data_IF_824128369283
#
_entry.id   IF_824128369283
#
_cell.length_a   1.000
_cell.length_b   1.000
_cell.length_c   1.000
_cell.angle_alpha   90.00
_cell.angle_beta   90.00
_cell.angle_gamma   90.00
#
_symmetry.space_group_name_H-M   'P 1'
#
loop_
_entity.id
_entity.type
_entity.pdbx_description
1 polymer ?
#
# COMPACT_ATOMS: atom_id res chain seq x y z
N UNK A 1 -20.47 14.75 21.87
CA UNK A 1 -20.01 13.15 21.83
C UNK A 1 -18.89 12.69 20.60
N UNK A 2 -18.06 12.56 21.41
CA UNK A 2 -16.88 12.19 20.49
C UNK A 2 -16.94 10.67 19.79
N UNK A 3 -16.46 10.97 18.60
CA UNK A 3 -16.27 9.59 17.84
C UNK A 3 -15.11 9.26 18.15
N UNK A 4 -15.03 8.53 19.31
CA UNK A 4 -13.43 7.73 19.37
C UNK A 4 -13.87 6.05 19.29
N UNK A 5 -13.13 6.11 17.61
CA UNK A 5 -13.18 4.99 17.20
C UNK A 5 -12.91 4.44 15.77
N UNK A 6 -13.56 6.06 15.12
CA UNK A 6 -13.48 5.74 13.40
C UNK A 6 -12.08 6.44 13.23
N UNK A 7 -11.39 5.73 12.21
CA UNK A 7 -10.39 5.88 11.56
C UNK A 7 -10.22 6.50 10.23
N UNK A 8 -9.53 7.74 9.73
CA UNK A 8 -9.81 8.04 8.32
C UNK A 8 -8.43 7.74 7.10
N UNK A 9 -8.72 7.61 6.28
CA UNK A 9 -7.67 6.55 5.58
C UNK A 9 -7.91 6.26 4.29
N UNK A 10 -6.90 5.36 3.28
CA UNK A 10 -6.99 4.44 2.12
C UNK A 10 -6.68 3.18 2.13
N UNK A 11 -7.53 2.65 1.29
CA UNK A 11 -7.57 0.81 1.19
C UNK A 11 -6.18 0.84 0.40
N UNK A 12 -5.55 -0.13 0.63
CA UNK A 12 -4.84 -1.01 -0.36
C UNK A 12 -4.17 -2.13 -0.12
N UNK A 13 -3.54 -2.76 -1.00
CA UNK A 13 -2.95 -4.55 -0.50
C UNK A 13 -1.85 -4.13 -0.36
N UNK A 14 -1.94 -4.68 1.18
CA UNK A 14 -0.79 -5.06 1.63
C UNK A 14 0.26 -6.00 0.97
N UNK A 15 1.49 -6.18 0.95
CA UNK A 15 2.50 -7.52 0.82
C UNK A 15 3.62 -7.55 2.01
N UNK A 16 4.15 -7.99 2.32
CA UNK A 16 5.07 -7.68 3.19
C UNK A 16 6.36 -8.52 2.78
N UNK A 17 6.29 -9.72 1.95
CA UNK A 17 7.51 -9.94 0.88
C UNK A 17 6.66 -10.47 -0.16
N UNK A 18 6.80 -9.46 -1.04
CA UNK A 18 6.26 -9.39 -2.69
C UNK A 18 5.92 -11.07 -3.39
N UNK A 19 6.37 -12.08 -2.76
CA UNK A 19 6.20 -13.34 -3.10
C UNK A 19 5.15 -14.28 -2.18
N UNK A 20 4.70 -13.81 -0.98
CA UNK A 20 3.37 -14.26 -0.11
C UNK A 20 2.45 -14.25 -0.32
N UNK A 21 1.60 -13.32 -1.10
CA UNK A 21 0.53 -12.53 -1.45
C UNK A 21 0.35 -11.41 -0.54
N UNK A 22 -1.34 -10.87 -0.71
CA UNK A 22 -1.43 -9.58 -0.26
C UNK A 22 -2.46 -9.66 0.77
N UNK A 23 -2.38 -8.92 1.43
CA UNK A 23 -4.07 -8.59 2.63
C UNK A 23 -4.33 -7.41 2.44
N UNK A 24 -5.82 -7.32 2.85
CA UNK A 24 -6.43 -6.20 2.32
C UNK A 24 -6.99 -5.17 3.56
N UNK A 25 -5.76 -3.96 3.01
CA UNK A 25 -5.40 -3.07 4.46
C UNK A 25 -6.09 -1.91 3.97
N UNK A 26 -5.74 -1.31 5.35
CA UNK A 26 -6.20 0.08 5.52
C UNK A 26 -4.92 0.94 6.35
N UNK A 27 -4.63 1.92 5.12
CA UNK A 27 -3.57 2.63 5.89
C UNK A 27 -3.97 4.18 6.40
N UNK A 28 -4.29 4.16 7.95
CA UNK A 28 -4.46 5.60 8.55
C UNK A 28 -3.72 7.08 7.85
N UNK A 29 -4.74 7.81 7.62
CA UNK A 29 -4.55 9.23 6.59
C UNK A 29 -3.32 10.04 7.73
N UNK A 30 -3.58 10.01 8.95
CA UNK A 30 -2.56 11.04 9.89
C UNK A 30 -0.74 10.31 9.68
N UNK A 31 -0.77 8.54 8.77
CA UNK A 31 0.67 8.23 9.41
C UNK A 31 0.67 8.42 7.46
N UNK A 32 0.54 9.03 6.50
CA UNK A 32 0.11 9.22 5.41
C UNK A 32 1.18 11.04 4.67
N UNK A 33 2.53 10.72 5.20
CA UNK A 33 2.85 11.87 4.50
C UNK A 33 2.95 12.46 2.78
N UNK A 34 2.16 13.35 2.02
CA UNK A 34 1.90 13.41 1.26
C UNK A 34 2.87 14.45 0.56
N UNK A 35 3.31 14.10 -1.02
CA UNK A 35 4.10 14.40 -1.69
C UNK A 35 5.79 14.65 -1.33
N UNK A 36 6.03 13.71 -0.83
CA UNK A 36 7.77 13.71 -0.16
C UNK A 36 8.42 13.51 -1.60
N UNK A 37 9.44 14.08 -1.63
CA UNK A 37 10.88 14.24 -2.51
C UNK A 37 11.16 12.77 -1.80
N UNK A 38 10.89 11.53 -3.42
CA UNK A 38 11.44 10.32 -2.77
C UNK A 38 12.90 10.45 -3.18
N UNK A 39 13.77 11.29 -3.88
CA UNK A 39 14.94 11.36 -3.36
C UNK A 39 15.49 10.71 -5.22
N UNK A 40 14.57 10.29 -5.87
CA UNK A 40 15.41 9.55 -6.99
C UNK A 40 14.28 10.02 -8.26
N UNK A 41 14.97 10.39 -9.72
CA UNK A 41 14.92 10.55 -10.58
C UNK A 41 13.72 9.92 -11.54
N UNK A 42 12.82 9.98 -12.06
CA UNK A 42 11.66 9.31 -12.66
C UNK A 42 11.84 9.13 -14.14
N UNK A 43 12.86 10.32 -14.55
CA UNK A 43 12.69 9.80 -15.81
C UNK A 43 14.46 8.66 -16.20
N UNK A 44 15.41 9.12 -15.31
CA UNK A 44 16.57 8.26 -15.40
C UNK A 44 16.92 7.36 -14.35
N UNK A 45 16.16 7.25 -13.49
CA UNK A 45 15.80 6.17 -12.04
C UNK A 45 17.05 6.23 -11.27
N UNK A 46 17.75 7.23 -11.62
CA UNK A 46 18.87 7.37 -10.77
C UNK A 46 18.53 8.63 -9.45
N UNK A 47 19.56 8.06 -8.22
CA UNK A 47 19.25 8.97 -6.87
C UNK A 47 19.83 9.81 -7.02
N UNK A 48 19.29 10.90 -6.75
CA UNK A 48 19.61 12.55 -7.02
C UNK A 48 20.28 13.13 -6.09
N UNK A 49 20.54 12.19 -4.49
CA UNK A 49 21.28 12.22 -3.35
C UNK A 49 21.71 10.82 -3.43
N UNK A 50 23.17 10.83 -2.18
CA UNK A 50 23.32 10.30 -1.93
C UNK A 50 22.72 9.03 -0.29
N UNK A 51 22.51 8.43 -0.84
CA UNK A 51 21.52 7.32 0.02
C UNK A 51 22.60 6.64 1.47
N UNK A 52 22.44 7.26 2.55
CA UNK A 52 23.27 6.49 3.87
C UNK A 52 22.09 5.26 4.24
N UNK A 53 22.57 4.04 4.14
CA UNK A 53 22.11 2.83 4.22
C UNK A 53 22.11 1.56 3.59
N UNK A 54 21.39 0.28 3.63
CA UNK A 54 21.61 -0.60 2.53
C UNK A 54 20.68 -0.65 1.18
N UNK A 55 21.86 -0.88 -0.09
CA UNK A 55 21.37 -0.97 -0.76
C UNK A 55 19.92 -1.17 -1.56
N UNK A 56 19.38 0.09 -1.94
CA UNK A 56 17.73 -0.15 -2.38
C UNK A 56 17.87 -0.37 -3.66
N UNK A 57 17.37 -1.40 -4.03
CA UNK A 57 17.35 -1.53 -5.81
C UNK A 57 16.29 -0.55 -6.67
N UNK A 58 16.97 0.64 -7.39
CA UNK A 58 15.86 1.70 -7.66
C UNK A 58 15.45 1.68 -8.89
N UNK A 59 15.84 0.51 -10.02
CA UNK A 59 14.97 0.17 -11.06
C UNK A 59 15.73 -1.26 -11.62
N UNK A 60 14.52 -1.88 -11.95
CA UNK A 60 14.94 -3.09 -13.04
C UNK A 60 14.37 -2.65 -14.08
N UNK A 61 15.50 -2.89 -15.05
CA UNK A 61 15.87 -2.43 -16.49
C UNK A 61 15.86 -4.07 -17.36
N UNK A 62 14.57 -4.17 -18.25
CA UNK A 62 14.64 -4.94 -19.15
C UNK A 62 15.91 -5.04 -19.89
N UNK A 63 16.69 -6.47 -20.12
CA UNK A 63 17.72 -6.25 -20.74
C UNK A 63 17.25 -7.28 -22.27
N UNK A 64 17.45 -5.93 -23.15
CA UNK A 64 16.88 -6.70 -24.17
C UNK A 64 18.53 -6.82 -25.34
N UNK A 65 18.41 -7.65 -26.50
CA UNK A 65 19.45 -7.66 -27.31
C UNK A 65 20.49 -6.98 -27.47
N UNK A 66 19.79 -5.85 -27.51
CA UNK A 66 20.87 -4.54 -27.80
C UNK A 66 21.88 -4.37 -26.70
N UNK A 67 20.89 -4.24 -25.28
CA UNK A 67 21.74 -4.03 -24.08
C UNK A 67 22.67 -5.14 -23.57
N UNK A 68 22.61 -6.27 -23.95
CA UNK A 68 22.72 -7.49 -23.90
C UNK A 68 24.52 -7.77 -24.43
N UNK A 69 24.39 -7.52 -25.93
CA UNK A 69 25.53 -7.39 -26.52
C UNK A 69 26.49 -6.45 -26.02
N UNK A 70 26.22 -4.74 -26.30
CA UNK A 70 27.03 -3.89 -25.54
C UNK A 70 27.69 -4.17 -24.33
N UNK A 71 26.88 -5.12 -23.09
CA UNK A 71 27.73 -5.40 -22.24
C UNK A 71 28.57 -6.68 -22.40
N UNK A 72 28.16 -7.54 -22.85
CA UNK A 72 29.45 -8.58 -24.14
C UNK A 72 30.58 -7.58 -24.69
N UNK A 73 30.48 -6.92 -24.97
CA UNK A 73 31.46 -5.74 -25.82
C UNK A 73 32.18 -4.80 -24.92
N UNK A 74 31.91 -4.97 -23.85
CA UNK A 74 32.38 -3.35 -22.64
C UNK A 74 32.33 -3.53 -21.42
N UNK A 75 31.85 -4.98 -21.35
CA UNK A 75 31.57 -5.66 -19.82
C UNK A 75 31.22 -4.33 -18.86
N UNK A 76 30.14 -3.57 -19.25
CA UNK A 76 29.39 -2.70 -18.85
C UNK A 76 28.21 -2.26 -19.46
N UNK A 77 26.88 -2.25 -18.48
CA UNK A 77 26.07 -1.70 -18.76
C UNK A 77 25.91 -0.20 -19.74
N UNK A 78 25.39 0.10 -20.62
CA UNK A 78 24.93 1.34 -21.73
C UNK A 78 24.73 2.38 -20.47
N UNK A 79 25.32 3.64 -20.76
CA UNK A 79 25.39 4.32 -20.15
C UNK A 79 24.05 5.10 -20.62
N UNK A 80 23.04 4.74 -20.27
CA UNK A 80 21.57 5.58 -20.77
C UNK A 80 21.00 6.12 -19.34
N UNK A 81 22.05 7.41 -19.59
CA UNK A 81 20.91 8.83 -18.60
C UNK A 81 20.04 9.12 -19.63
N UNK A 82 18.87 8.69 -19.19
CA UNK A 82 17.84 9.50 -20.10
C UNK A 82 17.43 10.74 -19.66
N UNK A 83 18.66 11.22 -19.10
CA UNK A 83 18.03 12.85 -18.71
C UNK A 83 19.61 13.65 -19.55
N UNK A 84 19.26 14.28 -20.45
CA UNK A 84 19.95 15.02 -21.17
C UNK A 84 20.58 16.18 -19.67
N UNK A 85 21.64 17.61 -20.01
CA UNK A 85 22.25 17.96 -19.03
C UNK A 85 21.62 17.97 -17.77
N UNK A 86 21.83 16.55 -17.15
CA UNK A 86 21.18 16.91 -15.98
C UNK A 86 19.86 17.39 -15.54
N UNK A 87 19.22 17.22 -16.38
CA UNK A 87 17.54 17.78 -16.56
C UNK A 87 16.80 17.15 -15.58
N UNK A 88 17.37 16.76 -14.26
CA UNK A 88 16.21 15.78 -13.78
C UNK A 88 15.08 15.88 -13.72
N UNK A 89 14.62 14.94 -12.89
CA UNK A 89 12.68 15.06 -12.28
C UNK A 89 12.74 14.69 -11.46
N UNK A 90 13.07 14.73 -9.71
CA UNK A 90 12.28 14.34 -8.89
C UNK A 90 11.09 13.78 -8.82
N UNK A 91 10.88 12.37 -8.40
CA UNK A 91 9.58 11.57 -7.76
C UNK A 91 9.51 12.39 -6.81
N UNK A 92 7.91 12.59 -6.65
CA UNK A 92 7.47 13.23 -5.06
C UNK A 92 6.42 12.33 -5.24
N UNK A 93 6.13 11.70 -3.91
CA UNK A 93 4.97 10.54 -3.52
C UNK A 93 4.78 10.61 -2.45
N UNK A 94 3.56 9.52 -1.68
CA UNK A 94 3.20 9.38 -0.75
C UNK A 94 4.69 8.46 0.00
N UNK A 95 4.84 8.95 1.57
CA UNK A 95 5.48 8.46 2.11
C UNK A 95 4.50 7.60 3.32
N UNK A 96 4.38 6.59 3.58
CA UNK A 96 3.63 5.78 4.39
C UNK A 96 4.30 4.83 5.89
N UNK A 97 3.67 5.16 6.60
CA UNK A 97 4.05 4.53 8.09
C UNK A 97 3.24 2.86 7.94
N UNK A 98 3.93 2.14 8.93
CA UNK A 98 3.64 1.10 9.16
C UNK A 98 3.15 1.00 10.21
N UNK A 99 2.74 1.95 11.12
CA UNK A 99 2.60 2.72 12.15
C UNK A 99 0.88 2.78 12.34
N UNK A 100 0.30 3.16 10.95
CA UNK A 100 -0.85 3.20 10.51
C UNK A 100 -1.50 2.30 9.65
N UNK A 101 -0.90 1.16 9.62
CA UNK A 101 -1.21 -0.09 8.89
C UNK A 101 -1.96 -0.75 9.46
N UNK A 102 -3.27 -1.34 8.93
CA UNK A 102 -4.36 -1.76 9.58
C UNK A 102 -4.65 -3.01 8.79
N UNK A 103 -4.38 -4.43 8.75
CA UNK A 103 -4.76 -5.33 7.93
C UNK A 103 -6.59 -5.70 8.39
N UNK A 104 -7.32 -5.59 7.47
CA UNK A 104 -9.03 -5.96 7.62
C UNK A 104 -9.07 -7.21 8.15
N UNK A 105 -9.99 -7.54 9.49
CA UNK A 105 -10.18 -8.52 9.90
C UNK A 105 -11.75 -8.45 10.60
N UNK A 106 -12.51 -10.12 10.30
CA UNK A 106 -13.12 -10.15 10.28
C UNK A 106 -14.17 -9.31 11.62
N UNK A 107 -15.34 -8.74 11.17
CA UNK A 107 -15.88 -7.93 12.52
C UNK A 107 -15.91 -6.66 11.85
N UNK A 108 -14.87 -5.90 11.82
CA UNK A 108 -14.61 -4.78 11.27
C UNK A 108 -15.93 -3.85 10.50
N UNK A 109 -15.70 -2.83 10.94
CA UNK A 109 -16.80 -1.63 9.94
C UNK A 109 -15.99 -0.89 8.87
N UNK A 110 -16.38 -0.97 7.69
CA UNK A 110 -15.69 -0.07 6.42
C UNK A 110 -16.57 0.41 5.67
N UNK A 111 -16.25 1.81 5.57
CA UNK A 111 -16.93 2.78 4.89
C UNK A 111 -16.10 3.40 3.21
N UNK A 112 -16.62 2.78 2.22
CA UNK A 112 -16.11 3.27 1.51
C UNK A 112 -16.49 4.28 0.77
N UNK A 113 -15.73 5.40 0.28
CA UNK A 113 -16.66 6.67 -0.41
C UNK A 113 -15.75 6.93 -1.53
N UNK A 114 -16.69 7.66 -2.60
CA UNK A 114 -15.66 7.43 -4.00
C UNK A 114 -14.91 8.51 -4.18
N UNK A 115 -14.04 8.30 -4.94
CA UNK A 115 -12.71 8.86 -5.06
C UNK A 115 -12.73 10.62 -5.40
N UNK A 116 -13.95 10.64 -6.55
CA UNK A 116 -14.15 12.11 -6.98
C UNK A 116 -15.28 12.79 -6.11
N UNK A 117 -16.34 12.18 -5.37
CA UNK A 117 -16.93 12.83 -4.39
C UNK A 117 -16.97 11.95 -2.78
N UNK A 118 -15.99 12.64 -2.15
CA UNK A 118 -15.37 12.47 -0.75
C UNK A 118 -17.44 12.37 0.04
N UNK A 119 -18.37 13.11 -0.24
CA UNK A 119 -19.75 12.67 0.78
C UNK A 119 -20.32 10.91 0.15
N UNK A 120 -20.17 10.71 -0.83
CA UNK A 120 -21.09 9.61 -1.82
C UNK A 120 -20.27 7.91 -1.13
N UNK A 121 -20.65 7.69 -0.78
CA UNK A 121 -20.51 6.25 0.03
C UNK A 121 -21.04 5.43 -0.80
N UNK A 122 -19.97 4.32 -1.68
CA UNK A 122 -20.06 3.08 -2.56
C UNK A 122 -20.06 2.22 -2.02
N UNK A 123 -19.77 2.13 -0.88
CA UNK A 123 -19.66 0.60 -0.19
C UNK A 123 -19.60 0.94 1.67
N UNK A 124 -20.69 0.29 2.23
CA UNK A 124 -20.55 -0.19 3.39
C UNK A 124 -21.01 -1.37 4.07
N UNK A 125 -20.27 -2.18 4.86
CA UNK A 125 -20.49 -3.05 5.59
C UNK A 125 -19.54 -3.76 6.73
N UNK A 126 -20.47 -4.54 7.37
CA UNK A 126 -18.98 -5.34 8.18
C UNK A 126 -18.16 -6.15 7.46
N UNK A 127 -16.71 -6.26 7.49
CA UNK A 127 -15.91 -7.33 6.91
C UNK A 127 -16.02 -8.51 7.91
N UNK A 128 -16.52 -9.42 6.30
CA UNK A 128 -16.39 -10.74 6.54
C UNK A 128 -15.61 -11.83 5.53
N UNK A 129 -14.14 -12.25 5.57
CA UNK A 129 -13.47 -12.56 4.50
C UNK A 129 -13.40 -14.17 4.66
N UNK A 130 -13.67 -14.69 3.59
CA UNK A 130 -13.77 -15.61 3.02
C UNK A 130 -11.83 -15.88 2.48
N UNK A 131 -11.30 -16.81 3.47
CA UNK A 131 -10.32 -17.27 3.17
C UNK A 131 -9.67 -18.16 2.44
N UNK A 132 -8.69 -18.06 1.75
CA UNK A 132 -8.09 -18.59 0.44
C UNK A 132 -6.46 -19.57 1.61
N UNK A 133 -6.49 -20.45 0.36
CA UNK A 133 -4.88 -21.10 1.09
C UNK A 133 -3.74 -20.70 -0.19
N UNK A 134 -2.38 -20.47 0.79
CA UNK A 134 -1.78 -19.90 -0.40
C UNK A 134 -2.16 -19.88 -1.19
N UNK A 135 -1.40 -19.11 -2.56
CA UNK A 135 -1.28 -19.53 -4.43
C UNK A 135 -2.42 -19.58 -5.04
N UNK A 136 -4.19 -19.76 -4.44
CA UNK A 136 -5.03 -20.16 -4.81
C UNK A 136 -5.82 -18.88 -6.04
N UNK A 137 -5.63 -17.94 -5.30
CA UNK A 137 -6.25 -16.58 -5.80
C UNK A 137 -5.33 -15.71 -6.04
N UNK A 138 -5.84 -14.90 -6.99
CA UNK A 138 -5.37 -13.81 -7.52
C UNK A 138 -6.55 -12.82 -8.17
N UNK A 139 -5.73 -11.36 -7.23
CA UNK A 139 -6.47 -10.06 -8.01
C UNK A 139 -6.12 -10.02 -9.80
N UNK A 140 -7.25 -8.98 -10.39
CA UNK A 140 -6.82 -9.03 -12.06
C UNK A 140 -5.15 -8.70 -12.66
N UNK A 141 -4.67 -8.23 -11.59
CA UNK A 141 -3.40 -7.86 -12.07
C UNK A 141 -2.19 -9.39 -11.72
N UNK A 142 -2.76 -10.08 -11.14
CA UNK A 142 -1.63 -11.54 -11.21
C UNK A 142 -1.48 -11.01 -9.68
N UNK A 143 -1.43 -10.17 -8.76
CA UNK A 143 -1.26 -10.05 -7.30
C UNK A 143 -1.54 -11.98 -6.64
N UNK A 144 -0.97 -12.59 -5.99
CA UNK A 144 -1.88 -13.46 -4.87
C UNK A 144 -2.56 -13.00 -3.53
N UNK A 145 -3.82 -13.32 -3.48
CA UNK A 145 -4.39 -12.82 -2.31
C UNK A 145 -4.86 -14.04 -1.41
N UNK A 146 -4.96 -13.24 -0.03
CA UNK A 146 -5.31 -14.53 1.01
C UNK A 146 -6.99 -14.99 1.30
N UNK A 147 -7.79 -13.10 0.77
CA UNK A 147 -9.17 -14.08 0.78
C UNK A 147 -10.27 -12.55 0.52
N UNK A 148 -11.32 -13.00 -0.16
CA UNK A 148 -12.44 -12.03 -0.27
C UNK A 148 -13.27 -11.96 0.48
N UNK A 149 -14.26 -10.78 0.10
CA UNK A 149 -15.41 -9.94 0.89
C UNK A 149 -16.22 -10.81 0.74
N UNK A 150 -16.78 -11.27 1.77
CA UNK A 150 -18.17 -12.11 1.30
C UNK A 150 -19.16 -11.11 0.96
N UNK A 151 -19.97 -11.82 -0.26
CA UNK A 151 -21.36 -11.10 -0.55
C UNK A 151 -20.63 -10.00 -1.45
N UNK A 152 -19.56 -9.83 -1.94
CA UNK A 152 -18.98 -8.75 -3.06
C UNK A 152 -18.00 -9.75 -3.90
N UNK A 153 -18.33 -8.94 -5.18
CA UNK A 153 -17.84 -9.81 -6.19
C UNK A 153 -16.43 -9.38 -6.56
N UNK A 154 -15.12 -10.08 -6.75
CA UNK A 154 -13.98 -9.97 -6.35
C UNK A 154 -13.44 -8.51 -7.35
N UNK A 155 -13.33 -8.73 -8.42
CA UNK A 155 -13.10 -7.56 -9.82
C UNK A 155 -14.02 -5.86 -8.74
N UNK A 156 -14.73 -6.15 -8.03
CA UNK A 156 -15.36 -4.59 -6.92
C UNK A 156 -14.58 -4.72 -5.88
N UNK A 157 -14.13 -5.31 -5.55
CA UNK A 157 -13.30 -5.71 -4.06
C UNK A 157 -12.45 -5.14 -4.02
N UNK A 158 -11.44 -5.48 -5.13
CA UNK A 158 -9.84 -5.58 -5.58
C UNK A 158 -10.01 -4.20 -5.91
N UNK A 159 -10.75 -3.51 -6.69
CA UNK A 159 -10.48 -2.18 -7.22
C UNK A 159 -10.46 -1.12 -6.22
N UNK A 160 -11.13 -1.85 -4.97
CA UNK A 160 -11.53 -0.37 -3.83
C UNK A 160 -9.64 -0.32 -3.42
N UNK A 161 -9.13 -1.40 -3.27
CA UNK A 161 -7.91 -0.97 -2.55
C UNK A 161 -6.46 -1.26 -3.60
N UNK A 162 -6.86 -1.72 -4.54
CA UNK A 162 -5.48 -1.63 -5.77
C UNK A 162 -5.93 -0.24 -6.50
N UNK A 163 -6.85 0.71 -6.13
CA UNK A 163 -7.05 1.90 -6.92
C UNK A 163 -6.37 3.18 -5.45
N UNK A 164 -6.64 2.53 -4.40
CA UNK A 164 -6.47 3.29 -3.02
C UNK A 164 -8.11 3.96 -2.91
N UNK A 165 -8.98 3.37 -3.09
CA UNK A 165 -10.31 4.24 -2.30
C UNK A 165 -10.39 5.09 -0.62
N UNK A 166 -10.62 5.86 -0.50
CA UNK A 166 -10.74 6.55 0.34
C UNK A 166 -11.96 5.90 1.65
N UNK A 167 -11.27 5.86 2.89
CA UNK A 167 -12.56 4.88 3.58
C UNK A 167 -12.10 5.58 4.84
N UNK A 168 -13.20 4.87 5.76
CA UNK A 168 -13.59 5.31 7.13
C UNK A 168 -13.27 3.83 7.81
N UNK A 169 -12.35 3.67 8.60
CA UNK A 169 -12.47 1.97 9.44
C UNK A 169 -12.91 2.33 11.02
N UNK A 170 -13.46 1.45 11.60
CA UNK A 170 -13.98 0.93 12.76
C UNK A 170 -13.78 -0.38 13.37
N UNK A 171 -12.56 -0.35 13.69
CA UNK A 171 -11.15 -1.27 13.65
C UNK A 171 -11.88 -2.25 15.59
N UNK A 172 -12.38 -3.52 15.18
CA UNK A 172 -12.78 -3.98 16.19
C UNK A 172 -11.39 -4.36 17.35
N UNK A 173 -10.37 -4.26 16.31
CA UNK A 173 -9.17 -4.62 17.39
C UNK A 173 -8.60 -3.40 17.92
N UNK A 174 -8.46 -2.47 17.29
CA UNK A 174 -8.36 -0.82 18.10
C UNK A 174 -9.47 -0.68 19.52
N UNK A 175 -10.91 -1.12 19.00
CA UNK A 175 -11.72 -0.93 20.01
C UNK A 175 -11.04 -2.20 21.18
N UNK A 176 -11.05 -3.39 21.25
CA UNK A 176 -10.20 -4.24 22.21
C UNK A 176 -9.35 -3.93 22.90
N UNK A 177 -8.14 -3.22 22.43
CA UNK A 177 -7.21 -2.65 22.45
C UNK A 177 -7.38 -1.42 23.88
N UNK A 178 -8.70 -0.59 23.24
CA UNK A 178 -8.83 0.50 24.09
C UNK A 178 -9.83 -0.39 25.44
N UNK A 179 -10.14 -1.06 25.68
CA UNK A 179 -11.23 -1.89 26.33
C UNK A 179 -10.16 -2.50 27.72
N UNK A 180 -9.30 -2.78 27.28
CA UNK A 180 -8.35 -3.55 27.62
C UNK A 180 -7.11 -2.63 28.52
N UNK A 181 -7.15 -1.78 28.13
CA UNK A 181 -6.63 -0.66 28.98
C UNK A 181 -6.94 0.14 29.63
N UNK A 182 -7.85 0.31 29.39
CA UNK A 182 -8.97 1.06 30.82
C UNK A 182 -9.26 -0.61 31.70
N UNK A 183 -9.41 -1.31 31.25
CA UNK A 183 -9.40 -2.46 32.44
C UNK A 183 -8.24 -2.63 33.51
N UNK A 184 -7.10 -2.44 32.51
CA UNK A 184 -6.15 -2.67 33.25
C UNK A 184 -5.24 -1.43 34.46
N UNK A 185 -5.99 0.11 33.94
CA UNK A 185 -6.10 1.22 34.82
C UNK A 185 -6.89 0.71 36.27
N UNK A 186 -8.14 0.25 35.72
CA UNK A 186 -9.12 0.38 36.78
C UNK A 186 -8.94 -0.75 37.87
N UNK A 187 -8.08 -1.82 37.54
CA UNK A 187 -7.56 -2.81 38.59
C UNK A 187 -6.20 -2.80 39.00
N UNK A 188 -5.74 -1.04 38.61
CA UNK A 188 -4.33 -0.45 39.35
C UNK A 188 -4.81 0.47 40.35
N UNK A 189 -6.11 0.84 40.30
CA UNK A 189 -6.87 1.99 41.49
C UNK A 189 -7.75 1.49 42.59
#
# INVERSE_FOLDING_TARGET
MEQQGIIEGVLHLFSETGTEGGDWAFQDARYIEKNVPRGFCKKCGQWLEKQEGPIQVGRVTLITEEVAEEINRTGKLPERSDCINDAHEEDVGDLWSYEGLHILEDGDRLIIFDKQDLQKVIWYGVIQLRQYELFTETTSNGMWIHSDQEGVERSVWEKFFLEGYPAKLDSVSVRRMIADSIKAWLHRS
#
